data_IF_789228181084
#
_entry.id   IF_789228181084
#
_cell.length_a   1.000
_cell.length_b   1.000
_cell.length_c   1.000
_cell.angle_alpha   90.00
_cell.angle_beta   90.00
_cell.angle_gamma   90.00
#
_symmetry.space_group_name_H-M   'P 1'
#
loop_
_entity.id
_entity.type
_entity.pdbx_description
1 polymer ?
#
# COMPACT_ATOMS: atom_id res chain seq x y z
N UNK A 1 -6.22 13.77 14.06
CA UNK A 1 -5.75 13.17 14.24
C UNK A 1 -5.02 12.30 15.90
N UNK A 2 -4.53 11.14 15.49
CA UNK A 2 -3.86 10.84 16.86
C UNK A 2 -2.76 10.94 17.82
N UNK A 3 -1.86 12.28 16.39
CA UNK A 3 -0.53 12.25 16.54
C UNK A 3 0.38 11.44 16.66
N UNK A 4 0.35 9.88 15.93
CA UNK A 4 1.43 9.13 16.04
C UNK A 4 3.21 9.32 15.54
N UNK A 5 3.04 10.42 15.14
CA UNK A 5 4.24 11.04 14.87
C UNK A 5 5.10 11.42 15.98
N UNK A 6 4.76 12.34 16.37
CA UNK A 6 5.09 12.88 18.10
C UNK A 6 4.87 11.82 19.08
N UNK A 7 4.16 10.66 19.38
CA UNK A 7 3.49 9.82 20.37
C UNK A 7 3.78 8.86 20.45
N UNK A 8 4.25 8.59 18.88
CA UNK A 8 4.83 6.49 18.58
C UNK A 8 4.75 6.15 20.02
N UNK A 9 5.83 6.73 20.90
CA UNK A 9 6.81 5.93 22.07
C UNK A 9 5.39 5.49 22.93
N UNK A 10 4.70 6.45 23.34
CA UNK A 10 3.71 5.72 24.18
C UNK A 10 2.49 4.79 23.50
N UNK A 11 2.73 5.56 22.12
CA UNK A 11 1.44 4.56 20.90
C UNK A 11 2.00 2.83 21.71
N UNK A 12 3.43 2.78 21.21
CA UNK A 12 4.22 1.24 21.61
C UNK A 12 3.83 0.35 22.71
N UNK A 13 4.10 1.51 23.52
CA UNK A 13 3.61 0.95 24.85
C UNK A 13 2.39 0.62 25.36
N UNK A 14 1.82 1.52 24.74
CA UNK A 14 -0.22 0.99 24.95
C UNK A 14 -0.33 -0.39 23.90
N UNK A 15 0.31 -0.65 22.91
CA UNK A 15 0.49 -1.74 22.17
C UNK A 15 1.17 -3.13 23.07
N UNK A 16 2.31 -2.71 23.57
CA UNK A 16 3.02 -3.75 24.48
C UNK A 16 2.44 -4.25 25.48
N UNK A 17 1.27 -3.28 25.98
CA UNK A 17 0.14 -3.50 27.30
C UNK A 17 -1.06 -4.27 26.80
N UNK A 18 -1.18 -4.43 25.92
CA UNK A 18 -2.20 -5.20 25.42
C UNK A 18 -2.06 -6.63 25.04
N UNK A 19 -0.57 -6.98 25.12
CA UNK A 19 0.36 -7.87 24.90
C UNK A 19 0.28 -8.96 23.38
N UNK A 20 0.28 -8.20 22.71
CA UNK A 20 0.56 -8.19 21.11
C UNK A 20 1.73 -8.50 20.82
N UNK A 21 2.42 -9.15 19.70
CA UNK A 21 3.38 -9.79 19.32
C UNK A 21 4.61 -9.12 18.42
N UNK A 22 3.30 -8.72 17.42
CA UNK A 22 3.25 -8.07 16.22
C UNK A 22 2.84 -6.69 15.64
N UNK A 23 3.49 -5.53 15.48
CA UNK A 23 2.29 -4.67 15.02
C UNK A 23 2.52 -4.25 13.08
N UNK A 24 1.47 -4.42 12.68
CA UNK A 24 1.44 -3.93 11.11
C UNK A 24 1.36 -2.01 11.19
N UNK A 25 2.17 -1.74 10.23
CA UNK A 25 2.18 -0.33 9.66
C UNK A 25 2.32 0.12 8.83
N UNK A 26 2.11 1.30 8.08
CA UNK A 26 2.60 1.43 6.27
C UNK A 26 3.34 2.67 6.46
N UNK A 27 4.61 2.54 5.82
CA UNK A 27 5.21 3.46 5.46
C UNK A 27 4.61 4.80 4.49
N UNK A 28 4.37 6.10 4.89
CA UNK A 28 3.47 6.96 4.00
C UNK A 28 4.76 7.41 2.62
N UNK A 29 4.56 7.08 1.88
CA UNK A 29 5.48 7.69 0.42
C UNK A 29 5.75 9.17 0.52
N UNK A 30 4.67 9.78 0.56
CA UNK A 30 4.82 11.30 0.64
C UNK A 30 5.87 11.57 1.61
N UNK A 31 6.12 10.58 2.57
CA UNK A 31 6.85 11.54 3.83
C UNK A 31 8.44 10.58 3.67
N UNK A 32 8.73 10.24 2.64
CA UNK A 32 10.09 9.13 2.32
C UNK A 32 10.72 10.03 1.35
N UNK A 33 9.61 10.48 0.04
CA UNK A 33 9.42 10.90 -1.23
C UNK A 33 9.12 12.43 -1.47
N UNK A 34 9.86 13.33 -1.83
CA UNK A 34 9.05 14.56 -2.78
C UNK A 34 9.09 14.12 -3.90
N UNK A 35 8.34 14.70 -4.92
CA UNK A 35 8.88 14.84 -6.38
C UNK A 35 8.77 16.32 -6.67
N UNK A 36 9.53 16.59 -7.66
CA UNK A 36 9.45 17.88 -8.44
C UNK A 36 8.46 18.31 -9.22
N UNK A 37 7.98 19.28 -9.21
CA UNK A 37 6.66 19.53 -10.12
C UNK A 37 6.86 19.64 -11.71
N UNK A 38 8.26 20.11 -11.99
CA UNK A 38 8.68 20.20 -13.17
C UNK A 38 9.59 19.05 -14.07
N UNK A 39 9.53 17.93 -13.89
CA UNK A 39 10.01 17.08 -14.64
C UNK A 39 9.67 17.32 -15.63
N UNK A 40 10.37 18.25 -16.87
CA UNK A 40 10.23 18.21 -18.47
C UNK A 40 10.38 16.96 -19.18
N UNK A 41 11.26 16.68 -18.72
CA UNK A 41 11.93 15.56 -18.99
C UNK A 41 11.01 13.39 -19.10
N UNK A 42 9.65 13.35 -18.27
CA UNK A 42 9.32 12.11 -18.22
C UNK A 42 9.93 11.41 -17.47
N UNK A 43 11.22 11.62 -16.73
CA UNK A 43 11.69 11.08 -15.66
C UNK A 43 11.62 11.15 -14.26
N UNK A 44 11.09 10.89 -13.64
CA UNK A 44 9.95 11.47 -12.25
C UNK A 44 11.34 10.54 -11.30
N UNK A 45 11.76 11.91 -10.79
CA UNK A 45 13.44 11.33 -10.18
C UNK A 45 12.63 12.27 -8.49
N UNK A 46 12.53 10.85 -7.88
CA UNK A 46 12.21 11.45 -5.92
C UNK A 46 13.00 11.47 -5.29
N UNK A 47 12.86 12.78 -4.53
CA UNK A 47 14.22 13.81 -3.69
C UNK A 47 14.09 13.00 -2.36
N UNK A 48 14.88 12.22 -1.91
CA UNK A 48 14.58 11.46 -0.23
C UNK A 48 14.32 12.43 1.08
N UNK A 49 13.58 12.50 1.55
CA UNK A 49 13.15 12.97 2.69
C UNK A 49 14.32 11.97 4.09
N UNK A 50 15.53 12.68 5.27
CA UNK A 50 15.83 11.85 5.20
C UNK A 50 15.03 12.01 6.87
N UNK A 51 14.42 13.25 7.03
CA UNK A 51 13.45 12.97 8.38
C UNK A 51 12.37 11.72 8.45
N UNK A 52 11.72 11.77 7.41
CA UNK A 52 10.91 10.79 7.47
C UNK A 52 11.35 9.79 7.48
N UNK A 53 12.23 9.38 6.28
CA UNK A 53 13.31 7.61 7.15
C UNK A 53 13.30 7.91 8.55
N UNK A 54 14.51 8.87 8.99
CA UNK A 54 14.55 8.84 10.47
C UNK A 54 13.41 8.84 11.82
N UNK A 55 12.60 8.88 11.06
CA UNK A 55 11.56 8.30 11.94
C UNK A 55 10.69 7.09 11.83
N UNK A 56 10.91 6.10 10.71
CA UNK A 56 10.75 5.25 10.50
C UNK A 56 11.56 4.14 11.26
N UNK A 57 13.16 4.52 11.00
CA UNK A 57 13.95 4.09 12.29
C UNK A 57 13.45 4.07 13.45
N UNK A 58 13.37 4.79 14.05
CA UNK A 58 13.00 5.17 15.38
C UNK A 58 11.49 4.67 15.89
N UNK A 59 10.43 4.41 14.69
CA UNK A 59 9.45 3.50 15.05
C UNK A 59 9.80 1.88 15.21
N UNK A 60 10.72 1.89 14.38
CA UNK A 60 11.42 0.03 13.70
C UNK A 60 11.91 0.00 15.36
N UNK A 61 12.95 0.98 15.96
CA UNK A 61 13.63 0.70 17.06
C UNK A 61 12.85 0.13 18.15
N UNK A 62 11.59 0.99 18.35
CA UNK A 62 11.02 1.18 19.80
C UNK A 62 10.04 -0.15 19.73
N UNK A 63 9.67 -0.54 18.68
CA UNK A 63 8.86 -1.76 18.84
C UNK A 63 9.87 -2.79 18.57
N UNK A 64 10.73 -3.01 18.67
CA UNK A 64 11.98 -4.18 18.39
C UNK A 64 12.53 -3.96 20.17
N UNK A 65 13.07 -2.99 21.00
CA UNK A 65 12.92 -2.78 22.15
C UNK A 65 12.17 -3.15 23.27
N UNK A 66 10.64 -3.27 22.95
CA UNK A 66 9.77 -3.51 23.13
C UNK A 66 9.12 -5.33 23.10
N UNK A 67 9.92 -5.71 22.11
CA UNK A 67 9.77 -7.18 21.87
C UNK A 67 8.33 -7.08 20.88
N UNK A 68 8.22 -6.52 20.05
CA UNK A 68 7.02 -6.21 18.99
C UNK A 68 7.95 -6.43 17.68
N UNK A 69 7.21 -7.26 17.12
CA UNK A 69 7.81 -7.10 15.68
C UNK A 69 7.08 -6.23 14.47
N UNK A 70 8.49 -5.62 13.82
CA UNK A 70 7.47 -4.92 12.77
C UNK A 70 7.13 -5.11 11.59
N UNK A 71 5.75 -5.23 11.46
CA UNK A 71 5.54 -5.57 9.96
C UNK A 71 4.97 -4.48 9.08
N UNK A 72 5.83 -4.22 7.79
CA UNK A 72 5.74 -2.78 7.21
C UNK A 72 5.12 -3.34 5.44
N UNK A 73 3.78 -2.46 5.57
CA UNK A 73 3.29 -2.02 4.37
C UNK A 73 3.84 -1.05 3.37
N UNK A 74 4.11 -1.20 2.15
CA UNK A 74 4.67 -0.07 1.44
C UNK A 74 3.95 0.92 0.45
N UNK A 75 3.01 0.16 0.74
CA UNK A 75 1.62 1.69 0.07
C UNK A 75 0.35 1.23 0.63
N UNK A 76 -0.60 2.05 1.74
CA UNK A 76 -1.68 2.12 2.01
C UNK A 76 -2.42 3.45 1.96
N UNK A 77 -2.44 3.47 0.16
CA UNK A 77 -3.54 4.61 -0.35
C UNK A 77 -3.14 6.00 -0.32
N UNK A 78 -1.44 6.18 -0.09
CA UNK A 78 -1.07 7.70 0.21
C UNK A 78 0.56 7.93 -1.13
N UNK A 79 -0.63 7.81 -1.86
CA UNK A 79 0.19 8.23 -3.12
C UNK A 79 0.47 9.90 -2.90
N UNK A 80 1.74 10.11 -3.62
CA UNK A 80 2.05 11.76 -3.82
C UNK A 80 1.45 12.49 -4.91
N UNK A 81 0.93 13.24 -4.55
CA UNK A 81 0.13 13.69 -5.39
C UNK A 81 1.05 14.41 -6.59
N UNK A 82 1.88 14.85 -6.55
CA UNK A 82 2.76 15.04 -7.98
C UNK A 82 2.56 13.82 -8.71
N UNK A 83 2.57 12.38 -8.46
CA UNK A 83 2.40 11.59 -9.55
C UNK A 83 1.43 11.61 -10.00
N UNK A 84 0.03 11.74 -9.04
CA UNK A 84 -1.20 11.75 -9.26
C UNK A 84 -1.44 12.86 -10.60
N UNK A 85 -0.69 13.90 -10.38
CA UNK A 85 -0.66 15.08 -11.44
C UNK A 85 0.12 14.31 -13.08
N UNK A 86 0.64 13.31 -12.40
CA UNK A 86 1.29 12.45 -13.77
C UNK A 86 0.23 11.41 -13.72
N UNK A 87 -0.80 11.29 -13.93
CA UNK A 87 -1.95 10.03 -13.93
C UNK A 87 -1.81 8.85 -12.92
N UNK A 88 -1.23 9.06 -11.79
CA UNK A 88 -0.98 8.51 -10.80
C UNK A 88 -1.05 6.77 -11.40
N UNK A 89 -2.31 5.91 -10.62
CA UNK A 89 -2.50 4.43 -11.55
C UNK A 89 -3.00 4.22 -12.79
N UNK A 90 -3.73 5.51 -13.63
CA UNK A 90 -3.67 5.77 -14.67
C UNK A 90 -2.95 5.60 -15.82
N UNK A 91 -1.44 5.95 -15.16
CA UNK A 91 -0.27 6.06 -15.65
C UNK A 91 0.73 4.33 -15.17
N UNK A 92 0.79 3.89 -16.69
CA UNK A 92 1.93 2.58 -16.61
C UNK A 92 3.03 3.10 -15.71
N UNK A 93 4.06 4.03 -15.75
CA UNK A 93 4.86 4.49 -15.18
C UNK A 93 5.13 4.04 -13.64
N UNK A 94 4.10 4.17 -12.95
CA UNK A 94 3.41 3.97 -11.62
C UNK A 94 4.53 2.76 -11.12
N UNK A 95 4.37 1.75 -11.58
CA UNK A 95 5.37 0.44 -11.44
C UNK A 95 6.53 1.23 -11.22
N UNK A 96 7.34 1.91 -11.93
CA UNK A 96 8.59 2.17 -12.07
C UNK A 96 8.80 2.69 -10.70
N UNK A 97 8.08 3.87 -10.30
CA UNK A 97 8.27 5.18 -9.22
C UNK A 97 7.81 4.24 -7.93
N UNK A 98 7.12 3.53 -7.94
CA UNK A 98 6.68 2.41 -6.71
C UNK A 98 7.85 1.24 -6.02
N UNK A 99 8.68 1.06 -7.24
CA UNK A 99 9.53 0.31 -7.45
C UNK A 99 10.58 0.69 -6.80
N UNK A 100 11.20 1.90 -7.21
CA UNK A 100 12.50 2.80 -6.61
C UNK A 100 12.12 3.25 -5.08
N UNK A 101 11.22 3.75 -4.92
CA UNK A 101 10.43 3.83 -3.49
C UNK A 101 10.86 2.64 -2.84
N UNK A 102 10.01 1.12 -2.96
CA UNK A 102 9.83 -0.22 -2.12
C UNK A 102 11.61 -0.10 -2.51
N UNK A 103 12.33 -0.53 -2.98
CA UNK A 103 14.00 -0.71 -3.31
C UNK A 103 14.51 0.06 -2.24
N UNK A 104 14.09 1.22 -1.94
CA UNK A 104 14.52 1.94 -0.60
C UNK A 104 14.38 1.96 0.36
N UNK A 105 12.79 1.47 0.69
CA UNK A 105 12.33 1.06 2.08
C UNK A 105 13.63 -0.24 2.36
N UNK A 106 13.34 -0.65 1.48
CA UNK A 106 14.14 -2.36 1.53
C UNK A 106 15.85 -2.15 2.25
N UNK A 107 16.42 -1.54 1.71
CA UNK A 107 17.92 -0.88 1.72
C UNK A 107 17.67 -0.66 3.19
N UNK A 108 17.02 0.60 3.33
CA UNK A 108 16.57 1.31 4.83
C UNK A 108 16.75 0.19 5.97
N UNK A 109 15.68 -0.60 6.12
CA UNK A 109 14.71 -1.68 6.45
C UNK A 109 14.91 -2.71 6.98
N UNK A 110 15.54 -3.58 5.88
CA UNK A 110 15.28 -4.92 5.78
C UNK A 110 16.44 -6.01 6.75
N UNK A 111 17.68 -5.21 7.66
CA UNK A 111 17.93 -5.31 8.64
C UNK A 111 17.02 -5.52 9.69
N UNK A 112 16.11 -4.97 10.18
CA UNK A 112 15.08 -5.19 11.03
C UNK A 112 14.11 -5.76 10.99
N UNK A 113 13.44 -5.54 9.64
CA UNK A 113 12.51 -5.92 9.40
C UNK A 113 12.03 -6.87 8.31
N UNK A 114 11.26 -8.18 8.76
CA UNK A 114 11.26 -9.28 8.02
C UNK A 114 10.66 -9.76 7.17
N UNK A 115 9.21 -9.09 7.76
CA UNK A 115 7.83 -9.09 6.48
C UNK A 115 7.55 -7.59 6.30
N UNK A 116 7.11 -8.05 5.15
CA UNK A 116 6.84 -6.74 4.24
C UNK A 116 5.44 -7.07 3.11
N UNK A 117 4.48 -5.81 3.31
CA UNK A 117 3.15 -6.05 2.50
C UNK A 117 3.55 -4.94 1.63
N UNK A 118 3.44 -5.86 0.38
CA UNK A 118 3.24 -4.63 -0.91
C UNK A 118 2.10 -3.00 -1.48
N UNK A 119 1.53 -4.21 -1.03
CA UNK A 119 -0.25 -3.37 -1.50
C UNK A 119 -0.94 -3.57 -0.61
N UNK A 120 -1.97 -2.70 -0.15
CA UNK A 120 -3.18 -2.87 0.84
C UNK A 120 -4.24 -2.70 0.05
N UNK A 121 -4.87 -3.65 0.32
CA UNK A 121 -6.46 -3.63 -0.18
C UNK A 121 -6.67 -3.18 -1.43
N UNK A 122 -6.29 -3.71 -2.56
CA UNK A 122 -5.90 -3.09 -4.15
C UNK A 122 -7.63 -2.86 -4.38
N UNK A 123 -8.76 -3.54 -3.94
CA UNK A 123 -9.96 -2.58 -4.88
C UNK A 123 -10.59 -1.57 -3.88
N UNK A 124 -9.92 -0.99 -2.72
CA UNK A 124 -9.99 0.13 -2.17
C UNK A 124 -8.78 1.35 -3.33
N UNK A 125 -7.73 1.00 -3.96
CA UNK A 125 -7.13 1.89 -4.69
C UNK A 125 -7.92 2.48 -5.66
N UNK A 126 -8.78 1.04 -6.17
CA UNK A 126 -9.94 1.56 -7.58
C UNK A 126 -10.82 2.26 -6.50
N UNK A 127 -11.38 2.04 -5.24
CA UNK A 127 -12.66 2.73 -5.28
C UNK A 127 -11.97 4.24 -5.19
N UNK A 128 -10.65 4.36 -5.07
CA UNK A 128 -10.65 6.25 -5.43
C UNK A 128 -10.94 6.53 -6.50
N UNK A 129 -10.99 6.29 -7.73
CA UNK A 129 -11.26 6.25 -8.99
C UNK A 129 -12.31 6.04 -9.62
N UNK A 130 -12.86 5.65 -8.30
CA UNK A 130 -15.03 5.91 -8.57
C UNK A 130 -15.18 6.61 -7.74
N UNK A 131 -14.68 7.87 -7.16
CA UNK A 131 -14.93 8.90 -6.32
C UNK A 131 -15.26 8.36 -5.02
N UNK A 132 -15.01 7.28 -4.59
CA UNK A 132 -15.27 6.54 -3.25
C UNK A 132 -14.02 7.42 -1.87
N UNK A 133 -12.90 7.25 -2.74
CA UNK A 133 -11.72 7.70 -1.78
C UNK A 133 -10.72 8.69 -2.44
N UNK A 134 -9.93 8.97 -1.76
CA UNK A 134 -9.20 9.81 -2.61
C UNK A 134 -8.07 9.15 -3.21
N UNK A 135 -7.83 9.80 -4.94
CA UNK A 135 -8.20 11.19 -5.12
C UNK A 135 -9.49 11.85 -5.81
N UNK A 136 -10.55 10.62 -5.69
CA UNK A 136 -11.82 10.83 -5.41
C UNK A 136 -11.96 11.44 -7.08
N UNK A 137 -11.68 10.78 -8.07
CA UNK A 137 -12.03 10.85 -9.32
C UNK A 137 -12.61 9.29 -9.99
N UNK A 138 -13.42 10.07 -11.27
CA UNK A 138 -14.42 9.12 -11.62
C UNK A 138 -13.50 8.98 -13.29
N UNK A 139 -13.48 7.49 -13.14
CA UNK A 139 -12.64 6.71 -14.95
C UNK A 139 -13.58 6.44 -15.43
N UNK A 140 -13.59 6.22 -16.83
CA UNK A 140 -14.15 5.15 -17.30
C UNK A 140 -13.71 3.47 -17.43
N UNK A 141 -14.50 2.84 -17.81
CA UNK A 141 -14.45 1.31 -17.80
C UNK A 141 -12.60 0.80 -17.98
N UNK A 142 -12.18 1.30 -19.32
CA UNK A 142 -11.07 1.57 -19.61
C UNK A 142 -9.99 1.36 -19.37
N UNK A 143 -10.00 2.57 -18.53
CA UNK A 143 -9.41 2.99 -17.13
C UNK A 143 -9.06 2.37 -16.14
N UNK A 144 -10.40 1.42 -16.17
CA UNK A 144 -10.51 0.62 -14.84
C UNK A 144 -9.73 -0.16 -14.69
N UNK A 145 -9.60 -1.07 -16.32
CA UNK A 145 -9.03 -1.97 -16.31
C UNK A 145 -7.56 -1.86 -16.70
N UNK A 146 -7.09 -1.07 -16.91
CA UNK A 146 -5.60 -0.36 -17.18
C UNK A 146 -5.60 -0.12 -15.44
N UNK A 147 -5.95 0.53 -14.49
CA UNK A 147 -5.44 0.66 -13.40
C UNK A 147 -5.03 -0.72 -12.64
N UNK A 148 -6.21 -1.47 -12.58
CA UNK A 148 -6.70 -2.89 -12.30
C UNK A 148 -4.87 -3.50 -12.86
N UNK A 149 -4.39 -3.98 -13.95
CA UNK A 149 -3.44 -4.00 -14.30
C UNK A 149 -2.08 -3.64 -13.92
N UNK A 150 -2.08 -2.05 -13.82
CA UNK A 150 -0.87 -1.15 -13.11
C UNK A 150 -0.84 -1.66 -11.78
N UNK A 151 -1.99 -1.83 -11.28
CA UNK A 151 -1.48 -2.25 -9.28
C UNK A 151 -0.84 -3.83 -9.64
N UNK A 152 -1.24 -4.51 -10.46
CA UNK A 152 -0.96 -6.12 -10.50
C UNK A 152 0.48 -6.45 -10.92
N UNK A 153 1.07 -5.08 -12.12
CA UNK A 153 2.26 -4.90 -12.26
C UNK A 153 3.10 -3.96 -11.31
N UNK A 154 2.96 -3.21 -10.71
CA UNK A 154 3.39 -2.63 -9.45
C UNK A 154 3.88 -3.61 -8.13
N UNK A 155 2.81 -4.32 -7.78
CA UNK A 155 2.92 -5.69 -6.99
C UNK A 155 4.35 -6.60 -7.41
N UNK A 156 4.36 -6.92 -8.41
CA UNK A 156 5.22 -7.60 -8.97
C UNK A 156 6.44 -6.67 -9.13
N UNK A 157 6.61 -5.66 -9.69
CA UNK A 157 8.00 -4.68 -9.47
C UNK A 157 7.93 -4.58 -8.37
N UNK A 158 7.24 -4.23 -7.11
CA UNK A 158 7.82 -4.02 -5.51
C UNK A 158 8.26 -5.39 -5.45
N UNK A 159 8.08 -5.90 -5.50
CA UNK A 159 8.16 -7.77 -5.14
C UNK A 159 10.06 -7.87 -5.51
N UNK A 160 9.79 -7.75 -6.96
CA UNK A 160 11.60 -8.06 -7.33
C UNK A 160 12.29 -6.66 -6.76
N UNK A 161 11.94 -5.46 -6.61
CA UNK A 161 12.44 -4.23 -6.14
C UNK A 161 13.37 -4.54 -4.60
N UNK A 162 12.23 -5.28 -3.50
CA UNK A 162 12.90 -5.39 -2.13
C UNK A 162 13.33 -6.56 -2.21
N UNK A 163 13.36 -7.74 -3.15
CA UNK A 163 14.11 -9.10 -3.08
C UNK A 163 15.19 -8.39 -3.44
N UNK A 164 15.70 -7.84 -4.48
CA UNK A 164 16.85 -7.20 -5.07
C UNK A 164 17.85 -6.31 -3.96
N UNK A 165 16.91 -5.75 -2.89
CA UNK A 165 17.85 -4.68 -2.15
C UNK A 165 17.48 -5.23 -0.90
N UNK A 166 16.86 -6.02 -0.37
CA UNK A 166 16.86 -6.35 0.74
C UNK A 166 18.76 -7.40 1.80
N UNK A 167 18.76 -7.20 2.77
CA UNK A 167 20.25 -7.17 3.44
C UNK A 167 19.55 -8.61 4.33
N UNK A 168 18.80 -9.16 4.48
CA UNK A 168 18.47 -10.31 4.45
C UNK A 168 16.87 -11.14 4.09
N UNK A 169 17.27 -12.80 4.11
CA UNK A 169 15.48 -12.81 3.30
C UNK A 169 14.47 -12.54 4.22
N UNK A 170 13.58 -11.96 3.47
CA UNK A 170 12.26 -11.52 4.13
C UNK A 170 11.04 -12.12 3.40
N UNK A 171 10.10 -12.16 3.87
CA UNK A 171 8.25 -12.27 3.70
C UNK A 171 7.93 -11.67 2.87
N UNK A 172 7.14 -11.70 1.85
CA UNK A 172 7.01 -10.72 1.02
C UNK A 172 5.02 -11.23 0.64
N UNK A 173 4.50 -9.97 0.95
CA UNK A 173 2.96 -10.71 0.45
C UNK A 173 1.97 -9.28 0.09
N UNK A 174 0.69 -9.34 -0.06
CA UNK A 174 -0.08 -8.04 -0.02
C UNK A 174 -1.19 -8.56 0.85
N UNK A 175 -2.05 -7.36 1.65
CA UNK A 175 -3.06 -7.33 2.55
C UNK A 175 -4.49 -6.98 1.29
N UNK A 176 -4.58 -8.14 0.90
CA UNK A 176 -6.17 -8.11 0.01
C UNK A 176 -7.03 -8.55 1.14
N UNK A 177 -8.47 -7.55 0.21
CA UNK A 177 -9.36 -7.88 1.18
C UNK A 177 -10.53 -8.51 -0.08
N UNK A 178 -11.24 -8.71 0.44
CA UNK A 178 -12.27 -9.78 -0.48
C UNK A 178 -13.41 -9.64 0.51
N UNK A 179 -15.09 -9.73 -0.18
CA UNK A 179 -16.10 -9.55 0.40
C UNK A 179 -16.57 -11.66 0.09
N UNK A 180 -16.72 -12.31 0.84
CA UNK A 180 -17.48 -13.45 0.65
C UNK A 180 -19.18 -13.12 0.36
N UNK A 181 -19.22 -13.46 -0.87
CA UNK A 181 -20.82 -13.71 -0.64
C UNK A 181 -21.46 -15.19 -0.21
N UNK A 182 -22.83 -14.78 -0.43
CA UNK A 182 -23.21 -16.80 -0.59
C UNK A 182 -24.57 -16.44 -0.98
N UNK A 183 -25.19 -16.96 -1.51
CA UNK A 183 -26.38 -17.68 -2.33
C UNK A 183 -27.51 -17.13 -1.08
N UNK A 184 -28.70 -16.37 -1.37
CA UNK A 184 -29.79 -16.09 -0.29
C UNK A 184 -30.81 -17.68 -0.06
N UNK A 185 -30.50 -18.28 -1.30
CA UNK A 185 -31.41 -19.25 -1.08
C UNK A 185 -30.56 -20.37 -1.71
N UNK A 186 -31.26 -21.60 -1.50
CA UNK A 186 -30.74 -22.60 -2.53
C UNK A 186 -31.28 -23.00 -4.29
N UNK A 187 -31.80 -21.83 -4.44
CA UNK A 187 -32.58 -21.44 -5.70
C UNK A 187 -31.74 -21.94 -6.52
N UNK A 188 -31.59 -22.09 -7.94
CA UNK A 188 -30.42 -21.80 -8.77
C UNK A 188 -30.27 -20.43 -9.08
N UNK A 189 -31.38 -19.54 -9.24
CA UNK A 189 -31.47 -18.06 -9.61
C UNK A 189 -30.62 -17.46 -8.40
N UNK A 190 -30.00 -17.91 -7.11
CA UNK A 190 -29.32 -17.02 -5.98
C UNK A 190 -27.85 -17.41 -6.60
N UNK A 191 -27.60 -18.97 -6.62
CA UNK A 191 -26.70 -19.35 -7.23
C UNK A 191 -26.42 -18.91 -7.92
N UNK A 192 -26.54 -19.11 -9.41
CA UNK A 192 -26.25 -17.80 -10.33
C UNK A 192 -26.06 -16.64 -9.69
N UNK A 193 -26.57 -15.91 -9.18
CA UNK A 193 -26.72 -14.66 -8.94
C UNK A 193 -25.44 -14.57 -8.15
N UNK A 194 -24.73 -15.24 -6.76
CA UNK A 194 -23.63 -15.78 -5.86
C UNK A 194 -22.47 -15.78 -7.02
N UNK A 195 -22.43 -16.71 -8.12
CA UNK A 195 -21.36 -16.66 -8.99
C UNK A 195 -20.87 -15.60 -9.33
N UNK A 196 -22.03 -14.81 -10.34
CA UNK A 196 -21.69 -13.65 -10.61
C UNK A 196 -21.36 -12.28 -9.75
N UNK A 197 -21.44 -12.54 -8.62
CA UNK A 197 -21.01 -11.29 -7.86
C UNK A 197 -19.54 -11.66 -7.13
N UNK A 198 -19.51 -13.06 -7.47
CA UNK A 198 -18.14 -13.62 -7.17
C UNK A 198 -16.85 -13.05 -7.92
N UNK A 199 -17.75 -13.12 -9.28
CA UNK A 199 -16.82 -12.94 -9.98
C UNK A 199 -16.95 -11.67 -10.93
N UNK A 200 -17.49 -10.56 -10.24
CA UNK A 200 -17.77 -9.19 -10.03
C UNK A 200 -16.38 -8.43 -9.76
N UNK A 201 -15.98 -7.65 -10.70
CA UNK A 201 -15.03 -6.37 -10.61
C UNK A 201 -15.66 -5.74 -9.53
N UNK A 202 -17.06 -5.25 -9.99
CA UNK A 202 -17.66 -4.58 -9.32
C UNK A 202 -17.99 -4.86 -7.59
N UNK A 203 -17.83 -6.11 -6.94
CA UNK A 203 -17.91 -6.84 -5.88
C UNK A 203 -16.71 -5.92 -5.12
N UNK A 204 -15.98 -4.57 -5.70
CA UNK A 204 -15.50 -4.02 -4.40
C UNK A 204 -16.65 -3.21 -3.41
N UNK A 205 -15.84 -2.96 -2.46
CA UNK A 205 -16.99 -2.57 -0.76
C UNK A 205 -17.23 -1.12 -1.35
N UNK A 206 -18.47 -0.86 -1.45
CA UNK A 206 -19.22 0.06 -1.49
C UNK A 206 -20.81 0.39 -2.07
N UNK A 207 -20.87 -0.77 -2.73
CA UNK A 207 -22.18 -0.73 -3.63
C UNK A 207 -23.17 -1.85 -2.91
N UNK A 208 -23.43 -1.20 -2.04
CA UNK A 208 -24.94 -1.89 -1.63
C UNK A 208 -26.17 -0.72 -1.20
#
# INVERSE_FOLDING_TARGET
ACDHYHRYKEDVQLIKNLGVKAYRFSVAWPRIFSYDSDSRNGVVKGNLNQKGLDFYDRLIDELLQNGIEPWLTLFHWDLPYELEKKGGWRNRDIHHWISDYSAEIARRYSDRVTHFFTLNEMPCILGGYRGWFAPGLEVNEREVFNIIHHMLLSHGSMVQAVRANAKQNVLLGCAHNGLGHYPASESKEDYEAFIKAMNCIEAAPGRY
#
